data_IF_333211367339
#
_entry.id   IF_333211367339
#
_cell.length_a   1.000
_cell.length_b   1.000
_cell.length_c   1.000
_cell.angle_alpha   90.00
_cell.angle_beta   90.00
_cell.angle_gamma   90.00
#
_symmetry.space_group_name_H-M   'P 1'
#
loop_
_entity.id
_entity.type
_entity.pdbx_description
1 polymer ?
#
# COMPACT_ATOMS: atom_id res chain seq x y z
N UNK A 1 3.63 52.39 38.02
CA UNK A 1 3.91 52.18 36.53
C UNK A 1 3.97 50.62 36.27
N UNK A 2 3.13 50.38 35.49
CA UNK A 2 3.32 48.97 35.04
C UNK A 2 3.88 49.12 33.21
N UNK A 3 5.14 48.86 33.22
CA UNK A 3 5.44 48.34 31.85
C UNK A 3 5.02 46.98 30.91
N UNK A 4 3.88 47.33 30.45
CA UNK A 4 3.51 46.62 29.25
C UNK A 4 4.29 45.85 28.59
N UNK A 5 5.10 45.03 27.96
CA UNK A 5 5.52 44.52 26.92
C UNK A 5 4.87 43.77 25.93
N UNK A 6 4.06 43.84 25.00
CA UNK A 6 3.30 43.47 24.32
C UNK A 6 4.51 42.87 23.32
N UNK A 7 4.62 42.12 22.19
CA UNK A 7 4.87 41.43 21.18
C UNK A 7 6.11 40.78 21.13
N UNK A 8 5.93 39.50 21.09
CA UNK A 8 6.86 38.36 20.17
C UNK A 8 5.71 37.45 19.79
N UNK A 9 4.35 37.48 19.01
CA UNK A 9 3.49 36.75 18.68
C UNK A 9 4.59 36.26 16.84
N UNK A 10 5.36 35.83 16.71
CA UNK A 10 5.80 35.22 15.50
C UNK A 10 7.44 34.17 15.83
N UNK A 11 6.70 33.59 15.64
CA UNK A 11 7.27 32.14 14.79
C UNK A 11 6.50 30.74 15.11
N UNK A 12 6.07 30.77 14.36
CA UNK A 12 5.43 28.97 13.37
C UNK A 12 5.29 28.37 14.28
N UNK A 13 3.93 28.08 14.65
CA UNK A 13 3.45 26.91 14.27
C UNK A 13 4.43 25.78 13.63
N UNK A 14 5.35 25.06 14.15
CA UNK A 14 5.79 23.62 14.06
C UNK A 14 4.63 22.96 13.26
N UNK A 15 4.28 23.24 12.18
CA UNK A 15 3.46 22.09 11.23
C UNK A 15 3.87 21.02 11.44
N UNK A 16 2.62 20.56 12.68
CA UNK A 16 2.40 18.77 12.32
C UNK A 16 2.20 18.52 10.74
N UNK A 17 3.36 18.23 10.02
CA UNK A 17 3.38 17.45 8.76
C UNK A 17 2.49 16.64 8.97
N UNK A 18 0.85 16.31 9.17
CA UNK A 18 -0.12 15.27 9.18
C UNK A 18 0.48 15.12 7.70
N UNK A 19 1.33 14.34 7.54
CA UNK A 19 2.01 13.50 6.12
C UNK A 19 0.44 12.67 5.85
N UNK A 20 -0.40 13.71 4.88
CA UNK A 20 -1.65 12.70 4.62
C UNK A 20 -1.01 11.24 4.22
N UNK A 21 -1.44 10.07 4.72
CA UNK A 21 -0.85 9.19 4.27
C UNK A 21 -0.38 8.64 2.96
N UNK A 22 0.56 8.53 2.15
CA UNK A 22 1.20 8.56 1.34
C UNK A 22 0.60 8.08 -0.10
N UNK A 23 -0.49 8.58 -0.39
CA UNK A 23 -1.73 8.19 -1.28
C UNK A 23 -1.11 8.99 -2.51
N UNK A 24 -0.04 9.27 -3.28
CA UNK A 24 0.19 8.96 -4.57
C UNK A 24 0.45 8.03 -5.31
N UNK A 25 0.15 6.96 -5.23
CA UNK A 25 -0.55 6.19 -6.28
C UNK A 25 -1.98 6.28 -6.09
N UNK A 26 -3.19 7.21 -6.07
CA UNK A 26 -4.06 7.65 -6.93
C UNK A 26 -4.11 8.10 -8.21
N UNK A 27 -3.83 7.18 -8.90
CA UNK A 27 -4.66 7.45 -10.17
C UNK A 27 -6.11 7.03 -9.80
N UNK A 28 -6.50 8.54 -9.78
CA UNK A 28 -7.83 8.77 -9.97
C UNK A 28 -8.33 8.91 -11.30
N UNK A 29 -7.69 8.24 -12.34
CA UNK A 29 -7.72 8.31 -13.59
C UNK A 29 -9.64 8.01 -13.48
N UNK A 30 -10.60 9.26 -13.76
CA UNK A 30 -11.93 8.56 -13.89
C UNK A 30 -11.75 7.69 -15.31
N UNK A 31 -11.21 7.08 -15.91
CA UNK A 31 -10.93 6.27 -16.68
C UNK A 31 -9.81 5.06 -16.75
N UNK A 32 -9.83 4.77 -14.87
CA UNK A 32 -9.11 3.05 -14.76
C UNK A 32 -10.28 2.56 -15.34
N UNK A 33 -10.13 1.49 -16.38
CA UNK A 33 -11.06 0.80 -17.40
C UNK A 33 -11.03 -0.72 -16.34
N UNK A 34 -9.84 -0.93 -15.80
CA UNK A 34 -9.86 -2.30 -14.75
C UNK A 34 -10.11 -2.49 -13.60
N UNK A 35 -10.52 -0.80 -12.79
CA UNK A 35 -10.56 -0.67 -11.09
C UNK A 35 -9.25 -1.13 -10.58
N UNK A 36 -9.60 -1.30 -9.34
CA UNK A 36 -7.98 -1.91 -8.33
C UNK A 36 -8.75 -2.60 -7.15
N UNK A 37 -7.98 -3.27 -6.81
CA UNK A 37 -7.73 -4.22 -5.59
C UNK A 37 -7.60 -3.86 -4.18
N UNK A 38 -7.71 -4.28 -3.14
CA UNK A 38 -7.83 -3.64 -2.00
C UNK A 38 -7.35 -5.26 -0.83
N UNK A 39 -5.61 -5.33 -0.16
CA UNK A 39 -5.45 -6.08 0.80
C UNK A 39 -5.86 -5.29 1.60
N UNK A 40 -7.12 -6.08 2.74
CA UNK A 40 -7.07 -5.70 4.49
C UNK A 40 -6.43 -6.34 5.06
N UNK A 41 -5.88 -5.89 6.12
CA UNK A 41 -5.18 -6.79 6.89
C UNK A 41 -4.93 -6.14 8.42
N UNK A 42 -4.54 -7.19 9.60
CA UNK A 42 -4.89 -6.80 10.69
C UNK A 42 -3.26 -6.22 11.13
N UNK A 43 -2.51 -6.11 10.70
CA UNK A 43 -1.29 -5.17 10.48
C UNK A 43 -1.54 -3.83 10.73
N UNK A 44 -1.42 -3.79 11.58
CA UNK A 44 -1.36 -1.87 12.19
C UNK A 44 -0.45 -1.21 11.76
N UNK A 45 1.01 -1.53 11.73
CA UNK A 45 2.14 -0.64 11.43
C UNK A 45 2.49 -0.84 9.68
N UNK A 46 2.53 0.30 9.27
CA UNK A 46 3.01 0.33 7.88
C UNK A 46 4.05 -0.11 7.55
N UNK A 47 5.10 0.31 8.26
CA UNK A 47 6.74 0.27 8.39
C UNK A 47 7.37 -1.25 7.94
N UNK A 48 6.19 -1.70 8.37
CA UNK A 48 6.71 -3.52 8.08
C UNK A 48 5.99 -3.99 6.44
N UNK A 49 5.82 -2.93 5.72
CA UNK A 49 5.35 -3.22 4.04
C UNK A 49 6.28 -2.21 3.39
N UNK A 50 7.01 -1.59 4.21
CA UNK A 50 8.02 -0.73 3.82
C UNK A 50 9.64 -1.65 3.63
N UNK A 51 9.83 -3.02 3.99
CA UNK A 51 10.45 -4.39 3.98
C UNK A 51 10.74 -4.51 2.44
N UNK A 52 12.21 -5.05 2.19
CA UNK A 52 11.88 -5.62 0.89
C UNK A 52 11.29 -6.92 0.52
N UNK A 53 10.64 -6.70 -0.58
CA UNK A 53 10.61 -8.19 -1.16
C UNK A 53 11.90 -9.13 -1.33
N UNK A 54 11.80 -9.77 -1.01
CA UNK A 54 13.78 -10.89 -1.45
C UNK A 54 14.50 -10.28 -1.11
N UNK A 55 15.37 -10.73 -2.14
CA UNK A 55 16.76 -9.84 -2.15
C UNK A 55 16.47 -8.60 -3.24
N UNK A 56 14.90 -8.28 -3.44
CA UNK A 56 14.87 -7.58 -4.64
C UNK A 56 15.18 -5.85 -4.30
N UNK A 57 15.53 -5.19 -4.96
CA UNK A 57 15.02 -3.45 -4.68
C UNK A 57 13.64 -3.01 -4.24
N UNK A 58 12.55 -3.90 -4.69
CA UNK A 58 11.18 -3.37 -3.83
C UNK A 58 11.01 -3.69 -2.79
N UNK A 59 10.24 -2.77 -2.14
CA UNK A 59 9.81 -2.81 -1.03
C UNK A 59 8.01 -3.33 -1.47
N UNK A 60 7.82 -4.11 -0.28
CA UNK A 60 6.49 -5.23 -0.05
C UNK A 60 5.21 -4.48 -0.57
N UNK A 61 4.98 -3.29 -0.21
CA UNK A 61 4.02 -2.26 -0.57
C UNK A 61 4.11 -1.57 -2.35
N UNK A 62 5.49 -1.33 -2.21
CA UNK A 62 5.98 -0.85 -3.75
C UNK A 62 5.58 -1.91 -5.07
N UNK A 63 5.62 -3.52 -4.22
CA UNK A 63 5.07 -4.52 -5.44
C UNK A 63 3.55 -4.61 -5.60
N UNK A 64 2.96 -4.60 -4.42
CA UNK A 64 1.28 -4.56 -4.49
C UNK A 64 1.18 -3.16 -5.32
N UNK A 65 1.58 -2.29 -4.79
CA UNK A 65 0.54 -0.70 -5.52
C UNK A 65 1.07 -0.93 -7.23
N UNK A 66 1.90 -1.05 -7.21
CA UNK A 66 2.71 -0.47 -8.95
C UNK A 66 2.66 -1.31 -9.72
N UNK A 67 2.71 -2.86 -9.34
CA UNK A 67 2.74 -3.98 -10.62
C UNK A 67 1.39 -4.95 -10.09
N UNK A 68 0.65 -4.92 -9.20
CA UNK A 68 -0.55 -5.58 -9.04
C UNK A 68 -1.98 -4.29 -8.74
N UNK A 69 -1.65 -3.37 -9.04
CA UNK A 69 -2.65 -2.36 -8.63
C UNK A 69 -3.22 -2.59 -7.67
N UNK A 70 -2.74 -3.23 -6.78
CA UNK A 70 -3.04 -3.27 -5.16
C UNK A 70 -3.28 -1.78 -3.92
N UNK A 71 -4.24 -1.56 -3.38
CA UNK A 71 -4.11 -0.56 -2.31
C UNK A 71 -4.11 -1.52 -0.86
N UNK A 72 -3.35 -1.16 0.02
CA UNK A 72 -3.68 -1.77 1.59
C UNK A 72 -4.27 -0.92 2.34
N UNK A 73 -4.93 -1.87 3.04
CA UNK A 73 -6.23 -1.15 3.81
C UNK A 73 -5.95 -1.87 5.61
N UNK A 74 -5.17 -1.21 5.78
CA UNK A 74 -4.08 -1.73 8.00
C UNK A 74 -5.25 -1.78 8.95
N UNK A 75 -5.03 -2.40 9.82
CA UNK A 75 -5.66 -2.19 11.37
C UNK A 75 -7.21 -2.76 10.97
N UNK A 76 -7.35 -3.63 10.08
CA UNK A 76 -8.55 -4.62 9.53
C UNK A 76 -9.15 -5.46 10.79
N UNK A 77 -9.78 -6.01 10.57
CA UNK A 77 -10.67 -7.16 11.34
C UNK A 77 -9.90 -8.27 11.19
N UNK A 78 -9.61 -8.49 9.74
CA UNK A 78 -9.18 -10.08 8.72
C UNK A 78 -8.42 -9.52 8.24
N UNK A 79 -7.78 -10.71 7.51
CA UNK A 79 -6.79 -10.67 6.30
C UNK A 79 -7.49 -11.07 5.15
N UNK A 80 -7.47 -9.93 4.06
CA UNK A 80 -8.78 -10.67 2.82
C UNK A 80 -7.69 -10.12 1.80
N UNK A 81 -8.29 -10.34 0.82
CA UNK A 81 -7.77 -9.39 -0.67
C UNK A 81 -9.51 -9.50 -1.35
N UNK A 82 -9.66 -7.95 -1.74
CA UNK A 82 -10.71 -7.85 -2.62
C UNK A 82 -10.09 -7.32 -4.45
N UNK A 83 -10.66 -8.15 -4.82
CA UNK A 83 -10.63 -8.33 -6.30
C UNK A 83 -10.87 -7.30 -6.99
N UNK A 84 -11.06 -6.91 -8.38
CA UNK A 84 -11.48 -5.32 -8.77
C UNK A 84 -12.54 -5.69 -9.25
N UNK A 85 -13.80 -6.80 -8.77
CA UNK A 85 -14.67 -7.40 -9.37
C UNK A 85 -15.57 -6.81 -7.57
N UNK A 86 -15.04 -7.05 -6.70
CA UNK A 86 -15.48 -6.74 -5.26
C UNK A 86 -15.39 -8.52 -5.01
N UNK A 87 -14.89 -9.65 -4.93
CA UNK A 87 -15.13 -10.67 -4.79
C UNK A 87 -14.07 -10.60 -3.36
N UNK A 88 -13.91 -10.84 -2.24
CA UNK A 88 -13.74 -11.26 -1.34
C UNK A 88 -12.41 -12.50 -1.31
N UNK A 89 -11.56 -12.56 -0.81
CA UNK A 89 -10.82 -14.08 -1.11
C UNK A 89 -9.53 -13.80 0.34
N UNK A 90 -10.28 -14.71 1.25
CA UNK A 90 -9.35 -14.44 2.77
C UNK A 90 -7.88 -14.93 2.55
N UNK A 91 -7.05 -14.57 3.44
CA UNK A 91 -6.06 -14.60 3.76
C UNK A 91 -5.28 -15.72 4.52
N UNK A 92 -4.58 -16.74 4.59
CA UNK A 92 -3.79 -17.14 6.20
C UNK A 92 -2.82 -16.96 6.35
N UNK A 93 -1.73 -16.30 5.87
CA UNK A 93 -1.09 -15.34 6.14
C UNK A 93 -0.92 -14.22 6.85
N UNK A 94 -0.11 -13.87 8.22
CA UNK A 94 -0.17 -13.03 9.04
C UNK A 94 0.89 -12.09 8.98
N UNK A 95 2.13 -12.78 8.96
CA UNK A 95 3.04 -11.74 8.20
C UNK A 95 2.76 -10.92 6.90
N UNK A 96 3.86 -9.67 6.89
CA UNK A 96 3.69 -8.89 5.93
C UNK A 96 4.25 -9.94 4.70
N UNK A 97 5.66 -10.14 4.57
CA UNK A 97 5.94 -10.65 3.34
C UNK A 97 5.43 -11.66 2.80
N UNK A 98 4.90 -12.61 3.52
CA UNK A 98 4.31 -14.12 3.08
C UNK A 98 2.66 -13.86 2.65
N UNK A 99 2.28 -12.94 3.45
CA UNK A 99 0.59 -12.15 3.03
C UNK A 99 0.96 -11.74 1.68
N UNK A 100 2.03 -10.54 1.52
CA UNK A 100 2.12 -10.20 0.03
C UNK A 100 2.52 -11.26 -1.33
N UNK A 101 3.32 -12.34 -0.97
CA UNK A 101 3.34 -13.23 -1.72
C UNK A 101 1.84 -14.47 -1.91
N UNK A 102 0.99 -14.90 -1.27
CA UNK A 102 -0.25 -15.45 -1.20
C UNK A 102 -1.07 -14.01 -1.96
N UNK A 103 -1.05 -12.61 -1.66
CA UNK A 103 -1.51 -12.01 -2.54
C UNK A 103 -1.84 -11.81 -4.13
N UNK A 104 -0.35 -11.94 -4.47
CA UNK A 104 0.25 -12.09 -5.31
C UNK A 104 -0.02 -13.35 -6.31
N UNK A 105 -0.37 -14.81 -5.84
CA UNK A 105 -0.47 -15.85 -5.85
C UNK A 105 -1.86 -15.97 -6.51
N UNK A 106 -2.73 -15.29 -5.14
CA UNK A 106 -4.56 -15.26 -5.34
C UNK A 106 -4.51 -14.65 -6.77
N UNK A 107 -3.97 -13.26 -6.90
CA UNK A 107 -4.19 -11.92 -7.90
C UNK A 107 -3.62 -12.86 -9.17
N UNK A 108 -2.24 -13.36 -9.37
CA UNK A 108 -1.69 -14.09 -10.47
C UNK A 108 -3.00 -15.42 -11.31
N UNK A 109 -3.41 -15.63 -10.35
CA UNK A 109 -4.80 -16.79 -10.78
C UNK A 109 -5.64 -15.99 -11.52
N UNK A 110 -6.41 -14.92 -11.46
CA UNK A 110 -7.10 -13.63 -11.92
C UNK A 110 -6.92 -13.17 -13.10
N UNK A 111 -7.99 -13.01 -14.31
CA UNK A 111 -7.88 -12.88 -15.75
C UNK A 111 -6.80 -11.55 -15.94
N UNK A 112 -6.88 -10.55 -15.32
CA UNK A 112 -6.00 -9.50 -15.48
C UNK A 112 -4.75 -9.68 -14.68
N UNK A 113 -4.87 -10.31 -13.35
CA UNK A 113 -3.49 -10.62 -12.54
C UNK A 113 -2.66 -11.84 -13.69
N UNK A 114 -2.97 -12.53 -13.55
CA UNK A 114 -1.97 -13.26 -14.63
C UNK A 114 -0.94 -12.37 -15.46
N UNK A 115 -1.44 -11.56 -16.10
CA UNK A 115 -0.45 -11.03 -17.07
C UNK A 115 0.23 -10.13 -16.07
N UNK A 116 -0.07 -9.42 -14.84
CA UNK A 116 0.61 -8.60 -13.83
C UNK A 116 1.56 -9.50 -13.43
N UNK A 117 1.05 -10.70 -12.53
CA UNK A 117 1.88 -11.57 -12.03
C UNK A 117 3.46 -12.26 -13.11
N UNK A 118 3.18 -12.46 -14.78
CA UNK A 118 3.74 -13.06 -15.60
C UNK A 118 5.06 -12.14 -16.10
N UNK A 119 4.34 -11.00 -15.76
CA UNK A 119 6.06 -9.48 -15.93
C UNK A 119 6.53 -9.16 -15.12
N UNK A 120 5.81 -9.29 -13.80
CA UNK A 120 6.53 -9.19 -12.07
C UNK A 120 7.54 -10.26 -12.44
N UNK A 121 7.87 -11.36 -12.32
CA UNK A 121 8.01 -12.52 -11.93
C UNK A 121 9.41 -12.75 -13.18
N UNK A 122 8.71 -12.41 -14.53
CA UNK A 122 10.04 -11.80 -15.32
C UNK A 122 10.86 -11.05 -15.03
N UNK A 123 10.73 -9.35 -14.77
CA UNK A 123 10.94 -8.70 -13.79
C UNK A 123 12.38 -9.22 -12.79
N UNK A 124 12.37 -9.67 -12.06
CA UNK A 124 12.54 -10.13 -10.15
C UNK A 124 13.41 -11.32 -10.56
N UNK A 125 13.40 -11.98 -11.79
CA UNK A 125 14.51 -12.43 -12.37
C UNK A 125 15.56 -12.34 -13.27
N UNK A 126 15.74 -11.38 -13.46
CA UNK A 126 16.67 -10.07 -13.93
C UNK A 126 17.54 -9.03 -12.98
N UNK A 127 16.86 -9.23 -12.04
CA UNK A 127 17.65 -8.28 -10.94
C UNK A 127 18.64 -9.14 -10.35
#
# INVERSE_FOLDING_TARGET
MRITILFILLFTSFVSAQELPEMKVYVKNSKMEKGFRILKTTVSDSLLFKEKYKDSNYTLDYVLRYYYATAIDLSCKENELFSMSGKSFRLESKDPSTMVEEAMELIGNMYFGQREHKEFNKKIQKD
#
